data_IF_802040084846
#
_entry.id   IF_802040084846
#
_cell.length_a   1.000
_cell.length_b   1.000
_cell.length_c   1.000
_cell.angle_alpha   90.00
_cell.angle_beta   90.00
_cell.angle_gamma   90.00
#
_symmetry.space_group_name_H-M   'P 1'
#
loop_
_entity.id
_entity.type
_entity.pdbx_description
1 polymer ?
#
# COMPACT_ATOMS: atom_id res chain seq x y z
N UNK A 1 -2.59 14.26 8.24
CA UNK A 1 -3.22 13.45 6.95
C UNK A 1 -2.43 13.91 5.96
N UNK A 2 -1.66 13.07 5.44
CA UNK A 2 -0.50 13.17 4.69
C UNK A 2 -1.16 13.30 3.27
N UNK A 3 -2.31 12.76 2.59
CA UNK A 3 -2.82 13.03 1.75
C UNK A 3 -3.22 13.97 1.10
N UNK A 4 -3.58 15.14 2.61
CA UNK A 4 -4.18 16.14 2.08
C UNK A 4 -3.07 17.10 1.79
N UNK A 5 -1.88 16.84 2.15
CA UNK A 5 -0.72 17.73 1.89
C UNK A 5 -0.34 17.36 0.44
N UNK A 6 -0.69 16.68 -0.32
CA UNK A 6 -0.01 16.48 -1.84
C UNK A 6 1.23 16.53 -1.78
N UNK A 7 1.88 15.88 -0.81
CA UNK A 7 3.48 16.32 -0.55
C UNK A 7 4.06 15.73 -1.91
N UNK A 8 5.25 16.36 -2.19
CA UNK A 8 6.64 15.26 -3.72
C UNK A 8 7.33 15.09 -2.45
N UNK A 9 7.69 15.51 -1.36
CA UNK A 9 8.81 14.21 0.03
C UNK A 9 8.59 13.19 0.06
N UNK A 10 9.50 12.06 -0.48
CA UNK A 10 9.85 11.03 -0.79
C UNK A 10 9.65 10.52 0.64
N UNK A 11 10.28 10.75 1.54
CA UNK A 11 10.54 10.32 2.67
C UNK A 11 9.31 10.00 3.60
N UNK A 12 8.62 11.37 3.44
CA UNK A 12 6.99 11.23 3.84
C UNK A 12 5.81 10.02 2.81
N UNK A 13 6.15 10.00 1.73
CA UNK A 13 5.74 8.51 1.12
C UNK A 13 6.34 7.83 1.42
N UNK A 14 7.39 7.59 1.88
CA UNK A 14 8.05 6.06 2.51
C UNK A 14 7.17 5.70 3.79
N UNK A 15 7.12 6.57 4.68
CA UNK A 15 6.74 6.52 5.79
C UNK A 15 4.90 6.13 5.76
N UNK A 16 4.33 6.92 4.91
CA UNK A 16 2.89 6.47 4.69
C UNK A 16 2.94 5.32 4.35
N UNK A 17 3.90 4.22 3.10
CA UNK A 17 3.98 3.05 3.02
C UNK A 17 4.29 2.29 4.06
N UNK A 18 5.47 2.81 4.92
CA UNK A 18 5.34 1.50 5.87
C UNK A 18 4.45 1.31 7.24
N UNK A 19 3.79 2.51 7.01
CA UNK A 19 2.85 2.50 7.92
C UNK A 19 1.60 1.64 7.75
N UNK A 20 1.39 1.59 6.23
CA UNK A 20 0.06 1.09 5.54
C UNK A 20 0.62 -0.97 5.44
N UNK A 21 1.94 -1.20 5.63
CA UNK A 21 2.44 -2.61 5.64
C UNK A 21 2.75 -2.87 6.90
N UNK A 22 2.65 -1.68 8.25
CA UNK A 22 2.52 -2.06 9.79
C UNK A 22 1.02 -2.53 10.01
N UNK A 23 0.20 -1.91 9.35
CA UNK A 23 -1.35 -1.93 9.44
C UNK A 23 -2.07 -2.42 8.97
N UNK A 24 -1.32 -3.79 7.83
CA UNK A 24 -1.26 -5.14 7.17
C UNK A 24 -2.39 -4.58 6.13
N UNK A 25 -2.36 -3.02 5.93
CA UNK A 25 -3.41 -3.13 4.93
C UNK A 25 -2.80 -3.46 3.37
N UNK A 26 -1.73 -3.15 2.52
CA UNK A 26 -1.37 -4.23 1.55
C UNK A 26 -1.32 -5.63 1.63
N UNK A 27 -1.26 -6.21 2.86
CA UNK A 27 -1.14 -7.77 2.96
C UNK A 27 -2.89 -7.66 2.51
N UNK A 28 -4.21 -7.25 3.32
CA UNK A 28 -5.41 -7.46 3.19
C UNK A 28 -5.60 -7.47 1.60
N UNK A 29 -5.40 -6.08 0.83
CA UNK A 29 -5.37 -6.27 -0.43
C UNK A 29 -4.83 -7.45 -1.08
N UNK A 30 -3.68 -7.80 -0.93
CA UNK A 30 -3.34 -9.13 -1.65
C UNK A 30 -4.26 -10.00 -1.65
N UNK A 31 -4.50 -10.82 -0.41
CA UNK A 31 -5.60 -11.44 -0.31
C UNK A 31 -7.05 -11.36 -1.15
N UNK A 32 -7.49 -10.31 -0.80
CA UNK A 32 -8.89 -9.63 -1.50
C UNK A 32 -8.63 -9.57 -3.12
N UNK A 33 -7.08 -9.61 -3.86
CA UNK A 33 -7.28 -10.12 -4.66
C UNK A 33 -7.51 -11.23 -5.43
N UNK A 34 -6.23 -12.43 -4.83
CA UNK A 34 -6.49 -13.68 -4.65
C UNK A 34 -7.41 -14.33 -4.84
N UNK A 35 -8.38 -13.98 -4.16
CA UNK A 35 -10.20 -14.18 -3.71
C UNK A 35 -10.86 -13.68 -4.83
N UNK A 36 -10.52 -12.50 -5.13
CA UNK A 36 -11.64 -12.20 -6.87
C UNK A 36 -10.96 -12.87 -7.80
N UNK A 37 -9.56 -13.11 -7.86
CA UNK A 37 -9.11 -13.75 -8.88
C UNK A 37 -9.70 -15.09 -9.40
N UNK A 38 -10.24 -15.90 -8.04
CA UNK A 38 -10.95 -17.12 -7.62
C UNK A 38 -12.09 -16.89 -7.92
N UNK A 39 -12.68 -16.38 -7.45
CA UNK A 39 -14.09 -16.17 -7.74
C UNK A 39 -14.19 -16.01 -9.66
N UNK A 40 -13.40 -14.90 -10.43
CA UNK A 40 -13.57 -14.93 -11.56
C UNK A 40 -13.36 -16.30 -12.28
N UNK A 41 -12.50 -16.62 -11.64
CA UNK A 41 -11.96 -18.45 -12.74
C UNK A 41 -13.44 -19.19 -12.34
N UNK A 42 -13.95 -19.31 -11.35
CA UNK A 42 -14.91 -20.15 -11.06
C UNK A 42 -16.34 -19.40 -12.17
N UNK A 43 -16.61 -18.52 -11.77
CA UNK A 43 -17.59 -17.82 -13.01
C UNK A 43 -17.26 -18.02 -14.20
N UNK A 44 -16.08 -17.54 -14.71
CA UNK A 44 -15.12 -18.54 -16.30
C UNK A 44 -15.91 -20.06 -16.34
N UNK A 45 -15.51 -20.56 -15.35
CA UNK A 45 -15.62 -22.32 -15.52
C UNK A 45 -17.55 -22.40 -15.75
N UNK A 46 -18.03 -21.58 -15.34
CA UNK A 46 -19.90 -21.99 -15.32
C UNK A 46 -19.99 -21.56 -16.43
N UNK A 47 -19.51 -20.35 -17.21
CA UNK A 47 -20.09 -19.66 -18.62
C UNK A 47 -18.89 -20.43 -19.89
N UNK A 48 -18.60 -21.88 -19.53
CA UNK A 48 -17.92 -22.37 -20.87
C UNK A 48 -16.71 -21.89 -21.07
N UNK A 49 -15.92 -21.44 -20.39
CA UNK A 49 -14.32 -20.64 -20.18
C UNK A 49 -13.78 -19.67 -21.20
N UNK A 50 -12.92 -18.92 -21.31
CA UNK A 50 -12.60 -18.09 -21.83
C UNK A 50 -10.97 -17.89 -21.87
N UNK A 51 -10.29 -18.67 -22.90
CA UNK A 51 -8.68 -18.61 -22.73
C UNK A 51 -7.90 -17.34 -22.78
N UNK A 52 -9.06 -16.27 -23.36
CA UNK A 52 -7.95 -15.10 -23.64
C UNK A 52 -8.14 -14.09 -22.67
N UNK A 53 -9.21 -14.27 -21.70
CA UNK A 53 -10.01 -13.36 -20.65
C UNK A 53 -8.66 -14.10 -19.44
N UNK A 54 -8.68 -15.28 -18.99
CA UNK A 54 -7.98 -16.09 -18.13
C UNK A 54 -6.89 -15.74 -18.43
N UNK A 55 -6.10 -15.86 -19.32
CA UNK A 55 -4.55 -14.96 -19.58
C UNK A 55 -4.42 -13.56 -19.14
N UNK A 56 -5.43 -12.68 -19.18
CA UNK A 56 -5.32 -11.36 -19.49
C UNK A 56 -5.44 -11.43 -17.67
N UNK A 57 -6.40 -12.22 -16.84
CA UNK A 57 -6.72 -12.07 -15.20
C UNK A 57 -5.15 -12.99 -14.89
N UNK A 58 -4.45 -13.50 -15.26
CA UNK A 58 -3.28 -13.87 -14.81
C UNK A 58 -2.03 -13.16 -15.09
N UNK A 59 -2.04 -12.35 -16.07
CA UNK A 59 -0.96 -11.07 -15.97
C UNK A 59 -1.84 -10.01 -14.92
N UNK A 60 -2.60 -9.86 -14.77
CA UNK A 60 -3.20 -8.99 -14.01
C UNK A 60 -2.99 -8.95 -12.24
N UNK A 61 -3.24 -10.20 -12.13
CA UNK A 61 -2.75 -10.68 -10.62
C UNK A 61 -1.73 -10.92 -10.42
N UNK A 62 -0.75 -10.52 -11.10
CA UNK A 62 0.98 -10.99 -10.79
C UNK A 62 1.16 -9.52 -9.89
N UNK A 63 1.61 -10.25 -8.47
CA UNK A 63 1.92 -9.30 -7.66
C UNK A 63 3.17 -9.70 -7.48
N UNK A 64 4.26 -8.37 -7.46
CA UNK A 64 5.76 -8.60 -6.82
C UNK A 64 6.05 -8.60 -5.46
N UNK A 65 5.95 -9.69 -5.06
CA UNK A 65 6.29 -10.14 -3.27
C UNK A 65 7.72 -9.70 -2.56
N UNK A 66 8.89 -9.24 -4.07
CA UNK A 66 9.93 -8.16 -3.09
C UNK A 66 9.54 -6.60 -2.67
N UNK A 67 8.40 -6.26 -2.50
CA UNK A 67 8.64 -4.54 -2.43
C UNK A 67 7.98 -4.67 -0.82
N UNK A 68 8.00 -5.93 0.06
CA UNK A 68 6.87 -5.97 1.16
C UNK A 68 7.69 -6.17 2.11
N UNK A 69 9.17 -6.37 2.46
CA UNK A 69 10.30 -6.31 3.19
C UNK A 69 9.62 -5.42 4.12
N UNK A 70 9.32 -5.77 5.85
CA UNK A 70 9.47 -4.64 6.62
C UNK A 70 10.33 -3.99 6.99
N UNK A 71 10.62 -2.88 6.54
CA UNK A 71 11.46 -1.52 7.03
C UNK A 71 11.20 -1.24 8.43
N UNK A 72 11.99 -1.17 9.24
CA UNK A 72 11.82 -0.93 10.87
C UNK A 72 11.19 0.49 10.67
N UNK A 73 10.05 0.58 11.02
CA UNK A 73 9.60 1.67 11.29
C UNK A 73 10.68 2.98 11.82
N UNK A 74 11.08 4.03 10.83
CA UNK A 74 11.72 5.22 11.16
C UNK A 74 11.07 5.63 12.56
N UNK A 75 11.56 5.49 13.57
CA UNK A 75 11.10 5.96 14.56
C UNK A 75 11.50 7.58 14.63
N UNK A 76 9.34 7.67 14.91
CA UNK A 76 9.53 9.40 13.85
C UNK A 76 10.33 10.87 14.49
N UNK A 77 11.43 10.46 12.97
CA UNK A 77 11.96 11.60 13.12
C UNK A 77 11.07 12.96 12.57
N UNK A 78 9.88 12.99 12.96
CA UNK A 78 9.24 14.46 12.87
C UNK A 78 10.70 15.25 13.48
N UNK A 79 10.60 16.01 13.25
CA UNK A 79 11.67 16.88 13.31
C UNK A 79 11.31 18.17 14.59
N UNK A 80 11.43 17.83 15.96
CA UNK A 80 11.16 18.89 16.78
C UNK A 80 11.68 20.06 16.85
N UNK A 81 11.67 20.34 15.83
CA UNK A 81 12.57 21.64 15.45
C UNK A 81 11.97 22.32 14.42
N UNK A 82 10.87 23.10 14.73
CA UNK A 82 9.82 24.45 14.58
C UNK A 82 8.79 24.51 14.89
N UNK A 83 8.47 25.37 15.88
CA UNK A 83 7.41 25.78 16.62
C UNK A 83 7.71 25.43 18.11
N UNK A 84 8.52 26.18 18.56
CA UNK A 84 8.62 26.84 20.23
C UNK A 84 9.47 28.16 20.49
N UNK A 85 9.48 28.88 19.54
CA UNK A 85 9.87 30.49 20.02
C UNK A 85 8.68 31.44 20.32
N UNK A 86 8.37 30.97 21.88
CA UNK A 86 7.90 31.78 22.54
C UNK A 86 8.68 32.80 23.36
N UNK A 87 9.00 34.17 22.74
CA UNK A 87 9.74 34.84 23.61
C UNK A 87 9.16 35.36 24.28
N UNK A 88 9.75 34.50 25.69
CA UNK A 88 8.99 35.65 27.48
C UNK A 88 9.94 37.10 27.12
N UNK A 89 9.45 37.92 27.70
CA UNK A 89 9.94 39.14 28.06
C UNK A 89 10.25 39.30 29.60
N UNK A 90 11.31 39.69 29.70
CA UNK A 90 11.80 40.04 31.37
C UNK A 90 10.34 40.52 32.14
#
# INVERSE_FOLDING_TARGET
>A
NILRQRTEDIELKKYAVDYMTLTGSLEYTRKRIFTLVEELYEMLSELGGNQFLQSLIEKLAKIDEKADAPRPPPALRLSTDDQLTVSAPC
#
